data_IF_728153966449
#
_entry.id   IF_728153966449
#
_cell.length_a   1.000
_cell.length_b   1.000
_cell.length_c   1.000
_cell.angle_alpha   90.00
_cell.angle_beta   90.00
_cell.angle_gamma   90.00
#
_symmetry.space_group_name_H-M   'P 1'
#
loop_
_entity.id
_entity.type
_entity.pdbx_description
1 polymer ?
#
# COMPACT_ATOMS: atom_id res chain seq x y z
N UNK A 1 6.99 15.13 34.83
CA UNK A 1 6.34 14.62 33.11
C UNK A 1 7.91 15.09 32.14
N UNK A 2 9.25 15.39 32.46
CA UNK A 2 10.31 14.92 31.41
C UNK A 2 10.87 13.89 31.87
N UNK A 3 11.15 13.04 32.97
CA UNK A 3 11.53 11.64 32.88
C UNK A 3 10.93 10.40 32.05
N UNK A 4 9.47 10.66 32.57
CA UNK A 4 8.61 9.74 32.19
C UNK A 4 8.90 9.82 29.76
N UNK A 5 9.30 11.01 29.69
CA UNK A 5 9.36 11.12 28.06
C UNK A 5 10.77 10.65 27.58
N UNK A 6 11.65 10.33 28.49
CA UNK A 6 12.79 9.89 28.21
C UNK A 6 12.66 8.42 27.95
N UNK A 7 12.11 7.59 29.36
CA UNK A 7 12.10 6.40 29.29
C UNK A 7 10.90 5.55 28.28
N UNK A 8 10.03 6.54 27.58
CA UNK A 8 9.51 5.85 26.23
C UNK A 8 10.54 6.14 24.88
N UNK A 9 11.23 6.94 25.14
CA UNK A 9 12.11 7.07 23.72
C UNK A 9 12.88 5.89 23.72
N UNK A 10 13.52 5.34 24.92
CA UNK A 10 14.27 4.24 25.16
C UNK A 10 13.69 2.77 24.96
N UNK A 11 12.28 3.34 25.47
CA UNK A 11 11.31 1.57 24.69
C UNK A 11 11.38 1.72 23.08
N UNK A 12 10.88 2.62 22.73
CA UNK A 12 10.94 2.40 21.11
C UNK A 12 12.21 2.47 20.64
N UNK A 13 13.00 2.99 20.97
CA UNK A 13 14.92 2.66 20.42
C UNK A 13 15.31 1.12 20.43
N UNK A 14 14.92 0.28 22.05
CA UNK A 14 14.74 -1.26 21.64
C UNK A 14 13.67 -1.41 20.80
N UNK A 15 12.82 -1.68 20.65
CA UNK A 15 11.93 -1.61 19.54
C UNK A 15 12.38 -1.66 17.61
N UNK A 16 12.33 -0.87 17.66
CA UNK A 16 13.25 -0.30 16.09
C UNK A 16 14.50 -1.38 15.98
N UNK A 17 15.15 -1.23 17.06
CA UNK A 17 16.80 -2.50 16.83
C UNK A 17 16.17 -3.47 17.16
N UNK A 18 15.32 -4.31 17.41
CA UNK A 18 14.65 -5.80 17.85
C UNK A 18 14.91 -6.40 15.94
N UNK A 19 13.86 -5.69 15.29
CA UNK A 19 14.54 -6.07 13.66
C UNK A 19 15.44 -6.57 13.12
N UNK A 20 16.94 -5.22 13.51
CA UNK A 20 18.25 -5.49 12.87
C UNK A 20 18.94 -6.75 13.71
N UNK A 21 18.10 -7.08 14.65
CA UNK A 21 19.13 -8.53 15.44
C UNK A 21 18.03 -9.39 16.15
N UNK A 22 17.37 -9.49 15.52
CA UNK A 22 16.25 -10.61 15.43
C UNK A 22 16.61 -11.94 16.08
N UNK A 23 16.21 -12.03 17.17
CA UNK A 23 16.25 -13.44 18.59
C UNK A 23 15.07 -14.45 17.84
N UNK A 24 14.76 -15.76 18.48
CA UNK A 24 13.52 -16.11 18.50
C UNK A 24 12.80 -16.00 19.77
N UNK A 25 13.09 -15.51 20.52
CA UNK A 25 12.31 -15.27 21.60
C UNK A 25 12.49 -13.96 22.51
N UNK A 26 11.71 -12.95 22.80
CA UNK A 26 11.95 -11.95 23.31
C UNK A 26 12.98 -11.78 24.51
N UNK A 27 12.67 -12.78 25.49
CA UNK A 27 13.74 -12.30 26.45
C UNK A 27 15.43 -12.89 26.47
N UNK A 28 15.44 -13.37 24.81
CA UNK A 28 16.62 -13.74 24.64
C UNK A 28 17.18 -12.42 24.15
N UNK A 29 17.01 -11.03 23.83
CA UNK A 29 17.53 -9.67 23.83
C UNK A 29 18.43 -9.63 25.43
N UNK A 30 18.02 -9.97 26.43
CA UNK A 30 18.39 -9.97 27.64
C UNK A 30 19.09 -11.06 28.03
N UNK A 31 19.30 -12.06 27.29
CA UNK A 31 20.16 -13.44 27.75
C UNK A 31 22.11 -12.94 28.08
N UNK A 32 22.29 -14.03 29.03
CA UNK A 32 23.69 -13.72 29.66
C UNK A 32 24.47 -14.41 28.84
N UNK A 33 24.12 -15.98 28.15
CA UNK A 33 24.46 -16.84 27.35
C UNK A 33 25.38 -16.08 26.22
N UNK A 34 26.61 -16.53 26.48
CA UNK A 34 27.86 -15.94 25.82
C UNK A 34 27.76 -15.89 24.30
N UNK A 35 27.31 -16.82 23.44
CA UNK A 35 26.63 -17.51 22.40
C UNK A 35 25.43 -16.23 21.42
N UNK A 36 24.85 -15.73 22.53
CA UNK A 36 23.36 -15.17 21.78
C UNK A 36 23.98 -13.57 22.60
N UNK A 37 24.40 -13.20 23.32
CA UNK A 37 24.33 -12.15 24.51
C UNK A 37 24.43 -10.82 23.29
N UNK A 38 23.93 -9.84 23.48
CA UNK A 38 23.79 -8.71 22.96
C UNK A 38 23.44 -7.32 23.56
N UNK A 39 24.95 -7.07 24.23
CA UNK A 39 24.80 -5.97 25.36
C UNK A 39 23.59 -4.75 25.28
N UNK A 40 23.93 -4.10 24.28
CA UNK A 40 23.53 -2.98 23.72
C UNK A 40 21.42 -2.86 24.54
N UNK A 41 20.82 -4.28 23.85
CA UNK A 41 19.46 -4.05 24.73
C UNK A 41 19.04 -3.82 26.31
N UNK A 42 20.22 -4.71 26.82
CA UNK A 42 20.04 -4.31 28.12
C UNK A 42 20.99 -3.30 28.86
N UNK A 43 21.76 -2.45 28.34
CA UNK A 43 22.57 -1.41 28.73
C UNK A 43 21.50 -0.24 28.09
N UNK A 44 20.29 0.06 27.18
CA UNK A 44 19.27 0.67 26.93
C UNK A 44 18.29 0.84 28.14
N UNK A 45 17.89 -0.56 28.14
CA UNK A 45 16.25 -0.67 29.50
C UNK A 45 16.58 -1.91 29.84
N UNK A 46 16.39 -2.29 30.94
CA UNK A 46 16.47 -3.70 31.42
C UNK A 46 15.04 -4.20 31.09
N UNK A 47 15.66 -5.85 31.12
CA UNK A 47 14.01 -6.60 30.21
C UNK A 47 13.04 -6.49 30.77
N UNK A 48 12.81 -6.32 32.48
CA UNK A 48 11.75 -6.56 33.01
C UNK A 48 11.06 -5.06 32.85
N UNK A 49 11.69 -3.38 32.77
CA UNK A 49 11.04 -2.47 32.51
C UNK A 49 10.39 -2.63 31.38
N UNK A 50 11.21 -3.07 30.04
CA UNK A 50 10.79 -3.77 28.89
C UNK A 50 9.82 -4.19 28.70
N UNK A 51 9.37 -5.34 29.62
CA UNK A 51 8.25 -5.72 29.43
C UNK A 51 6.96 -5.36 29.80
N UNK A 52 7.30 -4.58 31.15
CA UNK A 52 6.06 -4.18 31.84
C UNK A 52 5.70 -2.92 31.25
N UNK A 53 6.35 -2.05 30.27
CA UNK A 53 5.96 -1.14 29.17
C UNK A 53 5.37 -1.36 28.43
N UNK A 54 5.92 -2.48 27.53
CA UNK A 54 5.03 -3.55 26.47
C UNK A 54 3.83 -4.16 27.18
N UNK A 55 3.53 -4.53 28.27
CA UNK A 55 1.99 -4.69 28.72
C UNK A 55 0.91 -3.28 29.07
N UNK A 56 1.40 -2.56 29.29
CA UNK A 56 0.85 -1.11 30.24
C UNK A 56 0.90 -0.29 29.03
N UNK A 57 1.38 -0.28 28.12
CA UNK A 57 1.22 1.13 26.90
C UNK A 57 -0.04 0.97 26.54
N UNK A 58 -0.57 2.31 26.56
CA UNK A 58 -1.76 2.78 26.44
C UNK A 58 -1.91 4.19 25.24
N UNK A 59 -2.71 4.73 24.46
CA UNK A 59 -2.72 6.03 24.24
C UNK A 59 -3.86 6.54 24.11
N UNK A 60 -5.17 5.55 24.82
CA UNK A 60 -6.85 6.57 25.33
C UNK A 60 -6.64 6.43 26.26
N UNK A 61 -7.95 7.19 26.69
CA UNK A 61 -8.26 6.91 28.22
C UNK A 61 -9.14 5.73 27.90
N UNK A 62 -9.72 5.00 29.15
CA UNK A 62 -10.73 3.86 28.83
C UNK A 62 -11.77 4.01 29.25
N UNK A 63 -11.83 4.90 29.78
CA UNK A 63 -12.94 5.78 30.47
C UNK A 63 -13.69 6.97 29.52
N UNK A 64 -13.39 6.93 28.02
CA UNK A 64 -14.01 7.71 27.35
C UNK A 64 -14.89 6.77 26.48
N UNK A 65 -16.09 7.47 25.95
CA UNK A 65 -16.87 6.94 24.63
C UNK A 65 -15.85 6.71 23.56
N UNK A 66 -15.98 5.58 23.10
CA UNK A 66 -15.18 5.01 22.01
C UNK A 66 -16.28 5.77 20.68
N UNK A 67 -17.35 5.96 20.78
CA UNK A 67 -18.70 6.08 19.45
C UNK A 67 -18.62 5.49 18.47
N UNK A 68 -18.47 4.14 18.78
CA UNK A 68 -18.22 2.95 17.66
C UNK A 68 -16.70 2.93 17.32
N UNK A 69 -16.05 3.61 16.96
CA UNK A 69 -15.00 4.16 16.15
C UNK A 69 -14.08 2.67 17.02
N UNK A 70 -13.80 1.99 15.95
CA UNK A 70 -13.19 0.39 16.16
C UNK A 70 -11.29 0.84 16.58
N UNK A 71 -11.26 2.02 16.12
CA UNK A 71 -9.45 2.14 16.02
C UNK A 71 -9.37 3.36 17.03
N UNK A 72 -10.42 3.41 18.60
CA UNK A 72 -10.53 4.90 19.31
C UNK A 72 -8.94 5.29 20.17
N UNK A 73 -8.72 3.60 20.31
CA UNK A 73 -7.20 3.06 21.43
C UNK A 73 -5.84 3.24 21.03
N UNK A 74 -6.31 3.62 19.07
CA UNK A 74 -5.07 4.10 18.73
C UNK A 74 -5.09 5.57 17.44
N UNK A 75 -6.56 5.85 18.00
CA UNK A 75 -6.57 6.62 16.80
C UNK A 75 -6.15 7.88 16.56
N UNK A 76 -5.05 8.47 18.12
CA UNK A 76 -4.42 9.95 18.51
C UNK A 76 -3.34 9.48 17.52
N UNK A 77 -2.41 8.06 17.36
CA UNK A 77 -1.57 7.40 17.32
C UNK A 77 -1.39 7.74 15.26
N UNK A 78 -2.78 6.66 15.16
CA UNK A 78 -2.79 6.95 13.65
C UNK A 78 -2.87 8.20 12.89
N UNK A 79 -3.92 9.39 13.49
CA UNK A 79 -4.12 10.37 13.09
C UNK A 79 -2.93 11.54 13.16
N UNK A 80 -1.85 11.26 13.88
CA UNK A 80 -0.54 11.54 14.36
C UNK A 80 0.43 11.20 13.02
N UNK A 81 0.50 10.26 12.68
CA UNK A 81 1.31 9.48 11.86
C UNK A 81 0.93 10.14 10.17
N UNK A 82 -0.53 10.12 9.83
CA UNK A 82 -0.89 10.10 8.92
C UNK A 82 -0.62 11.81 8.89
N UNK A 83 -0.52 12.71 9.84
CA UNK A 83 -0.34 13.81 9.86
C UNK A 83 1.21 14.20 9.30
N UNK A 84 1.73 13.73 10.29
CA UNK A 84 3.05 13.67 9.92
C UNK A 84 3.85 13.30 8.25
N UNK A 85 3.24 12.06 8.09
CA UNK A 85 3.57 11.36 6.76
C UNK A 85 3.33 12.88 5.72
N UNK A 86 2.19 12.85 5.81
CA UNK A 86 1.50 14.10 4.56
C UNK A 86 2.38 15.09 4.43
N UNK A 87 2.98 15.40 5.69
CA UNK A 87 3.46 16.82 5.77
C UNK A 87 5.38 16.68 5.71
N UNK A 88 5.71 15.73 5.68
CA UNK A 88 6.93 15.86 5.78
C UNK A 88 7.67 15.19 4.33
N UNK A 89 6.74 15.15 3.25
CA UNK A 89 7.07 14.88 1.68
C UNK A 89 5.97 15.24 1.07
N UNK A 90 6.70 15.79 -0.11
CA UNK A 90 5.98 15.89 -1.26
C UNK A 90 6.13 14.89 -2.37
N UNK A 91 5.39 14.57 -3.03
CA UNK A 91 5.62 13.44 -3.89
C UNK A 91 5.64 13.93 -5.17
N UNK A 92 6.87 12.78 -6.17
CA UNK A 92 6.88 13.14 -7.12
C UNK A 92 5.33 13.04 -8.02
N UNK A 93 5.89 12.94 -9.31
CA UNK A 93 4.83 12.96 -10.22
C UNK A 93 4.13 11.60 -10.25
N UNK A 94 4.78 10.08 -9.52
CA UNK A 94 3.77 9.03 -10.04
C UNK A 94 4.09 8.63 -8.23
N UNK A 95 2.73 8.05 -8.51
CA UNK A 95 1.96 7.46 -7.05
C UNK A 95 1.33 6.37 -7.32
N UNK A 96 1.04 5.40 -6.31
CA UNK A 96 0.74 3.77 -6.29
C UNK A 96 -0.23 3.51 -5.45
N UNK A 97 -1.44 3.24 -5.13
CA UNK A 97 -2.23 2.83 -4.04
C UNK A 97 -3.03 1.31 -4.31
N UNK A 98 -2.52 0.44 -2.88
CA UNK A 98 -2.55 -0.58 -2.88
C UNK A 98 -2.75 -0.90 -1.42
N UNK A 99 -2.62 -2.24 -1.20
CA UNK A 99 -3.04 -3.21 -0.13
C UNK A 99 -2.19 -3.74 0.52
N UNK A 100 -1.84 -3.33 2.22
CA UNK A 100 -0.85 -3.90 3.08
C UNK A 100 -1.65 -5.14 4.15
N UNK A 101 -1.47 -5.78 4.14
CA UNK A 101 -1.85 -6.95 5.44
C UNK A 101 -0.14 -6.99 6.64
N UNK A 102 -1.04 -6.31 7.74
CA UNK A 102 -0.10 -6.45 9.21
C UNK A 102 -0.47 -7.73 9.61
N UNK A 103 -0.18 -8.67 9.83
CA UNK A 103 0.39 -9.82 10.51
C UNK A 103 -0.60 -9.89 12.08
N UNK A 104 -1.30 -10.72 12.27
CA UNK A 104 -2.17 -9.90 13.68
C UNK A 104 -2.65 -11.51 13.98
N UNK A 105 -2.54 -12.24 14.62
CA UNK A 105 -3.28 -13.70 15.14
C UNK A 105 -4.04 -13.62 16.29
N UNK A 106 -3.97 -11.95 16.70
CA UNK A 106 -4.94 -12.22 18.06
C UNK A 106 -6.51 -12.40 17.94
N UNK A 107 -6.93 -11.64 19.12
CA UNK A 107 -8.76 -11.70 18.72
C UNK A 107 -8.53 -9.97 18.34
N UNK A 108 -9.67 -9.69 17.57
CA UNK A 108 -9.89 -8.63 16.83
C UNK A 108 -11.00 -8.63 15.76
N UNK A 109 -11.38 -7.46 16.02
CA UNK A 109 -12.93 -7.24 15.16
C UNK A 109 -13.00 -7.20 13.95
N UNK A 110 -11.91 -6.34 13.26
CA UNK A 110 -11.76 -6.20 11.89
C UNK A 110 -10.48 -6.98 11.58
N UNK A 111 -10.01 -7.78 11.99
CA UNK A 111 -8.67 -8.64 11.75
C UNK A 111 -9.49 -9.45 10.23
N UNK A 112 -8.64 -9.32 9.02
CA UNK A 112 -9.14 -10.18 7.45
C UNK A 112 -8.12 -11.13 7.14
N UNK A 113 -8.94 -12.26 6.69
CA UNK A 113 -8.73 -13.41 5.88
C UNK A 113 -8.17 -12.94 4.74
N UNK A 114 -7.03 -13.01 4.23
CA UNK A 114 -6.51 -12.75 2.92
C UNK A 114 -5.51 -13.85 2.32
N UNK A 115 -6.44 -15.39 1.45
CA UNK A 115 -5.53 -15.85 1.03
C UNK A 115 -4.24 -16.15 0.39
N UNK A 116 -4.51 -14.71 -0.41
CA UNK A 116 -3.06 -14.67 -1.03
C UNK A 116 -2.07 -14.03 -0.48
N UNK A 117 -2.35 -13.32 0.20
CA UNK A 117 -0.78 -12.39 1.05
C UNK A 117 -0.48 -13.51 2.32
N UNK A 118 0.86 -13.40 1.98
CA UNK A 118 1.91 -14.69 3.01
C UNK A 118 1.16 -14.39 4.38
N UNK A 119 0.92 -13.12 4.92
CA UNK A 119 0.34 -13.12 6.50
C UNK A 119 -0.79 -13.42 6.37
N UNK A 120 -1.75 -14.61 6.14
CA UNK A 120 -2.93 -14.51 5.72
C UNK A 120 -3.87 -14.43 6.92
N UNK A 121 -3.13 -13.82 7.89
CA UNK A 121 -4.59 -13.28 9.08
C UNK A 121 -3.80 -11.91 9.19
N UNK A 122 -4.18 -10.64 9.44
CA UNK A 122 -4.32 -9.88 9.65
C UNK A 122 -4.91 -8.63 9.75
N UNK A 123 -4.14 -7.03 10.01
CA UNK A 123 -5.17 -5.79 10.17
C UNK A 123 -4.82 -5.52 8.70
N UNK A 124 -6.11 -5.34 7.41
CA UNK A 124 -5.88 -4.85 6.63
C UNK A 124 -5.61 -3.24 6.36
N UNK A 125 -4.86 -2.81 5.23
CA UNK A 125 -4.37 -1.17 5.34
C UNK A 125 -4.29 -1.35 4.04
N UNK A 126 -5.14 0.25 3.50
CA UNK A 126 -5.07 0.90 2.36
C UNK A 126 -3.97 1.27 2.30
N UNK A 127 -3.09 1.94 1.74
CA UNK A 127 -1.60 2.45 1.28
C UNK A 127 -1.46 3.49 0.60
N UNK A 128 -1.11 4.28 0.29
CA UNK A 128 -0.57 5.50 -0.83
C UNK A 128 1.16 5.48 -0.84
N UNK A 129 1.53 5.66 -1.75
CA UNK A 129 3.00 5.23 -1.84
C UNK A 129 3.59 6.40 -2.81
N UNK A 130 4.39 7.23 -2.64
CA UNK A 130 5.46 7.66 -3.93
C UNK A 130 6.22 6.34 -4.74
N UNK A 131 6.04 6.05 -5.83
CA UNK A 131 6.29 5.63 -6.84
C UNK A 131 8.00 5.39 -6.99
N UNK A 132 8.60 6.53 -6.75
CA UNK A 132 9.85 6.79 -6.72
C UNK A 132 10.64 6.65 -5.21
N UNK A 133 10.14 6.84 -4.44
CA UNK A 133 11.19 6.77 -3.26
C UNK A 133 10.83 5.29 -2.26
N UNK A 134 9.43 5.01 -2.46
CA UNK A 134 8.32 4.29 -1.35
C UNK A 134 8.05 4.99 -0.50
N UNK A 135 8.15 5.93 -0.62
CA UNK A 135 7.59 7.19 1.08
C UNK A 135 6.12 6.80 0.89
N UNK A 136 5.78 6.51 2.15
CA UNK A 136 3.85 6.11 2.46
C UNK A 136 3.97 7.26 2.53
N UNK A 137 2.77 8.13 1.95
CA UNK A 137 2.15 9.83 1.54
C UNK A 137 0.83 9.59 2.65
N UNK A 138 -0.02 8.09 2.80
CA UNK A 138 -0.73 7.92 4.02
C UNK A 138 -1.39 6.32 3.30
N UNK A 139 -2.41 6.58 4.62
CA UNK A 139 -2.72 5.20 4.69
C UNK A 139 -3.90 5.05 5.50
N UNK A 140 -5.00 3.82 4.89
CA UNK A 140 -6.46 3.72 5.64
C UNK A 140 -6.41 2.45 6.53
N UNK A 141 -6.85 2.23 7.43
CA UNK A 141 -6.45 0.99 8.55
C UNK A 141 -7.88 0.62 8.13
N UNK A 142 -8.43 -0.36 7.32
CA UNK A 142 -9.74 -0.90 7.22
C UNK A 142 -9.94 -1.69 8.38
N UNK A 143 -11.42 -1.04 8.92
CA UNK A 143 -12.23 -1.51 10.34
C UNK A 143 -13.73 -2.50 9.33
N UNK A 144 -14.08 -2.18 8.46
CA UNK A 144 -15.60 -2.92 7.84
C UNK A 144 -16.40 -1.85 6.93
N UNK A 145 -17.52 -1.61 7.77
CA UNK A 145 -18.29 -0.33 7.21
C UNK A 145 -18.18 1.19 8.03
N UNK A 146 -17.48 0.99 9.10
CA UNK A 146 -16.76 2.60 9.80
C UNK A 146 -15.37 2.52 9.57
N UNK A 147 -14.98 2.49 8.25
CA UNK A 147 -13.56 2.90 8.04
C UNK A 147 -13.77 4.27 7.77
N UNK A 148 -12.46 4.85 7.67
CA UNK A 148 -12.07 6.14 7.22
C UNK A 148 -12.54 6.55 5.84
N UNK A 149 -13.61 6.52 4.98
CA UNK A 149 -13.37 6.26 3.62
C UNK A 149 -14.68 7.66 3.54
N UNK A 150 -14.23 8.13 2.44
CA UNK A 150 -15.65 8.91 1.90
C UNK A 150 -16.29 8.40 0.60
N UNK A 151 -17.58 7.94 0.62
CA UNK A 151 -18.41 7.80 -0.43
C UNK A 151 -18.31 8.52 -1.67
N UNK A 152 -17.61 8.17 -2.74
CA UNK A 152 -18.05 9.01 -3.80
C UNK A 152 -19.15 8.52 -5.16
N UNK A 153 -19.40 7.62 -4.81
CA UNK A 153 -20.73 6.77 -5.75
C UNK A 153 -20.04 6.41 -6.88
N UNK A 154 -18.91 6.03 -7.20
CA UNK A 154 -18.15 5.38 -8.15
C UNK A 154 -17.76 3.92 -7.56
N UNK A 155 -17.99 3.54 -6.58
CA UNK A 155 -17.95 2.06 -5.96
C UNK A 155 -16.92 1.92 -5.03
N UNK A 156 -16.58 1.20 -3.93
CA UNK A 156 -15.64 1.29 -3.13
C UNK A 156 -14.16 1.20 -3.56
N UNK A 157 -14.01 0.85 -4.31
CA UNK A 157 -12.20 1.22 -4.77
C UNK A 157 -12.10 2.82 -5.23
N UNK A 158 -13.11 3.21 -5.90
CA UNK A 158 -12.95 4.50 -6.00
C UNK A 158 -13.22 5.19 -4.65
N UNK A 159 -14.04 4.90 -3.95
CA UNK A 159 -13.96 5.73 -2.53
C UNK A 159 -12.81 5.76 -1.88
N UNK A 160 -12.09 4.45 -1.45
CA UNK A 160 -10.46 4.28 -1.21
C UNK A 160 -9.77 5.36 -1.95
N UNK A 161 -9.79 4.68 -3.10
CA UNK A 161 -8.74 6.30 -4.20
C UNK A 161 -9.01 7.17 -3.91
N UNK A 162 -10.22 7.87 -3.60
CA UNK A 162 -10.10 9.10 -3.91
C UNK A 162 -10.30 10.16 -2.59
N UNK A 163 -11.07 9.13 -1.66
CA UNK A 163 -10.19 9.30 -0.13
C UNK A 163 -8.78 9.99 0.20
N UNK A 164 -7.35 8.98 -0.40
CA UNK A 164 -5.81 9.16 -0.52
C UNK A 164 -5.72 9.92 -0.97
N UNK A 165 -6.05 10.12 -2.05
CA UNK A 165 -5.65 11.08 -3.14
C UNK A 165 -6.53 12.60 -3.08
N UNK A 166 -7.49 12.77 -2.25
CA UNK A 166 -7.75 14.20 -1.70
C UNK A 166 -6.59 15.00 -1.85
N UNK A 167 -5.70 15.20 -1.05
CA UNK A 167 -4.92 15.88 -0.75
C UNK A 167 -4.02 16.63 -2.37
N UNK A 168 -3.88 15.99 -2.97
CA UNK A 168 -3.36 15.27 -4.58
C UNK A 168 -3.85 15.69 -5.29
N UNK A 169 -5.22 15.61 -5.74
CA UNK A 169 -5.96 16.14 -6.51
C UNK A 169 -5.81 17.44 -6.99
N UNK A 170 -5.63 17.30 -8.86
CA UNK A 170 -6.00 18.86 -9.22
C UNK A 170 -4.04 19.39 -9.03
N UNK A 171 -3.45 18.55 -8.67
CA UNK A 171 -1.94 18.68 -8.98
C UNK A 171 -1.34 17.68 -9.83
N UNK A 172 -1.90 17.40 -10.86
CA UNK A 172 -0.93 16.62 -12.03
C UNK A 172 -0.40 15.34 -11.61
N UNK A 173 -1.07 14.66 -10.32
CA UNK A 173 0.01 13.22 -9.99
C UNK A 173 -0.62 11.58 -11.16
N UNK A 174 0.05 10.90 -11.33
CA UNK A 174 -0.48 9.68 -12.15
C UNK A 174 -0.69 8.99 -10.94
N UNK A 175 -1.36 8.00 -10.97
CA UNK A 175 -2.25 7.21 -9.94
C UNK A 175 -1.74 5.64 -10.74
N UNK A 176 -1.38 4.57 -10.12
CA UNK A 176 -1.06 3.59 -10.45
C UNK A 176 -1.78 2.74 -9.48
N UNK A 177 -2.66 1.61 -9.86
CA UNK A 177 -3.48 1.15 -8.96
C UNK A 177 -3.61 -0.68 -9.79
N UNK A 178 -4.10 -1.22 -8.63
CA UNK A 178 -4.31 -2.69 -9.09
C UNK A 178 -5.43 -3.07 -10.18
N UNK A 179 -5.97 -4.74 -10.48
CA UNK A 179 -7.55 -4.58 -10.77
C UNK A 179 -8.48 -4.33 -10.21
N UNK A 180 -8.84 -4.54 -8.52
CA UNK A 180 -9.99 -3.97 -8.08
C UNK A 180 -10.22 -2.53 -7.73
N UNK A 181 -9.27 -1.71 -7.99
CA UNK A 181 -9.27 -0.07 -7.82
C UNK A 181 -9.68 -0.01 -9.27
N UNK A 182 -9.22 -0.38 -10.65
CA UNK A 182 -9.56 0.25 -11.96
C UNK A 182 -10.98 0.21 -12.29
N UNK A 183 -11.42 1.55 -13.25
CA UNK A 183 -12.41 0.84 -13.35
C UNK A 183 -12.20 2.09 -14.54
N UNK A 184 -12.72 2.41 -15.48
CA UNK A 184 -13.72 3.45 -16.90
C UNK A 184 -14.08 4.65 -16.22
N UNK A 185 -15.09 4.64 -15.01
CA UNK A 185 -15.66 5.73 -14.47
C UNK A 185 -15.07 6.53 -13.46
N UNK A 186 -13.72 5.29 -12.56
CA UNK A 186 -13.11 6.39 -11.82
C UNK A 186 -11.96 6.78 -12.65
N UNK A 187 -11.50 6.46 -13.78
CA UNK A 187 -10.53 7.09 -14.25
C UNK A 187 -11.03 8.33 -14.99
N UNK A 188 -11.96 7.98 -15.52
CA UNK A 188 -12.58 9.58 -15.96
C UNK A 188 -12.88 10.45 -15.18
N UNK A 189 -13.16 10.33 -14.10
CA UNK A 189 -13.61 10.79 -12.73
C UNK A 189 -12.11 11.10 -12.40
N UNK A 190 -11.21 10.70 -12.27
CA UNK A 190 -9.48 11.34 -11.91
C UNK A 190 -8.91 11.91 -12.88
N UNK A 191 -9.48 11.66 -14.04
CA UNK A 191 -8.93 12.67 -15.14
C UNK A 191 -9.48 13.94 -15.47
N UNK A 192 -10.96 14.00 -14.85
CA UNK A 192 -11.90 15.54 -15.18
C UNK A 192 -10.91 15.80 -13.55
N UNK A 193 -10.37 15.44 -12.37
CA UNK A 193 -9.57 15.78 -11.20
C UNK A 193 -8.28 16.29 -11.78
N UNK A 194 -7.93 16.82 -12.71
CA UNK A 194 -6.27 16.65 -13.07
C UNK A 194 -5.18 15.78 -12.60
N UNK A 195 -5.63 13.96 -12.62
CA UNK A 195 -4.47 12.93 -11.98
C UNK A 195 -5.49 12.30 -13.05
N UNK A 196 -3.74 11.84 -14.00
CA UNK A 196 -4.00 11.03 -14.77
C UNK A 196 -3.59 9.50 -13.72
N UNK A 197 -4.52 8.21 -14.71
CA UNK A 197 -4.16 7.10 -14.00
C UNK A 197 -3.74 5.91 -15.02
N UNK A 198 -3.31 4.67 -14.43
CA UNK A 198 -2.80 3.80 -15.57
C UNK A 198 -3.14 2.23 -14.15
N UNK A 199 -3.80 1.07 -14.56
CA UNK A 199 -3.86 0.30 -13.67
C UNK A 199 -4.15 -1.62 -14.89
N UNK A 200 -4.08 -2.53 -14.17
CA UNK A 200 -4.69 -3.51 -14.42
C UNK A 200 -5.99 -3.55 -14.53
N UNK A 201 -7.15 -3.97 -15.15
CA UNK A 201 -8.39 -3.41 -15.44
C UNK A 201 -8.60 -5.15 -15.69
N UNK A 202 -10.05 -5.57 -15.01
CA UNK A 202 -11.02 -6.92 -15.39
C UNK A 202 -11.65 -6.84 -16.29
N UNK A 203 -11.68 -7.09 -17.61
CA UNK A 203 -12.60 -6.87 -18.92
C UNK A 203 -13.79 -6.96 -18.95
N UNK A 204 -14.60 -7.44 -17.50
CA UNK A 204 -15.78 -7.51 -17.19
C UNK A 204 -16.29 -6.17 -16.43
N UNK A 205 -15.22 -5.05 -16.10
CA UNK A 205 -15.96 -4.26 -15.77
C UNK A 205 -16.76 -3.48 -16.45
N UNK A 206 -17.66 -2.75 -16.06
CA UNK A 206 -18.65 -1.94 -16.94
C UNK A 206 -17.86 -0.83 -17.61
N UNK A 207 -18.42 -0.60 -18.60
CA UNK A 207 -18.23 0.44 -19.83
C UNK A 207 -16.90 -0.24 -20.39
N UNK A 208 -16.18 -1.16 -20.32
CA UNK A 208 -15.02 -1.82 -20.61
C UNK A 208 -15.43 -2.28 -22.08
N UNK A 209 -14.29 -2.16 -23.17
CA UNK A 209 -14.99 -2.05 -24.51
C UNK A 209 -14.69 -3.63 -25.16
N UNK A 210 -15.45 -4.18 -25.90
CA UNK A 210 -15.47 -5.10 -26.78
C UNK A 210 -14.29 -5.46 -27.28
N UNK A 211 -12.72 -6.46 -27.57
CA UNK A 211 -11.61 -6.49 -27.72
C UNK A 211 -11.52 -7.90 -27.90
N UNK A 212 -12.47 -8.84 -29.21
CA UNK A 212 -12.27 -9.62 -29.29
C UNK A 212 -11.46 -11.01 -29.73
N UNK A 213 -10.26 -9.96 -30.62
CA UNK A 213 -9.31 -10.67 -31.22
C UNK A 213 -8.54 -11.45 -30.30
N UNK A 214 -8.11 -12.38 -30.72
CA UNK A 214 -7.52 -13.52 -30.47
C UNK A 214 -5.52 -12.89 -30.64
N UNK A 215 -5.20 -12.92 -29.72
CA UNK A 215 -3.81 -12.39 -29.73
C UNK A 215 -2.73 -13.52 -29.28
N UNK A 216 -1.77 -13.81 -30.11
CA UNK A 216 -0.57 -14.86 -30.26
C UNK A 216 0.43 -13.68 -28.90
N UNK A 217 1.35 -14.59 -28.54
CA UNK A 217 2.15 -14.27 -27.44
C UNK A 217 2.71 -12.92 -27.98
N UNK A 218 2.97 -11.57 -27.33
CA UNK A 218 3.81 -10.54 -27.79
C UNK A 218 2.72 -9.49 -28.62
N UNK A 219 1.92 -9.92 -28.52
CA UNK A 219 0.78 -9.58 -29.82
C UNK A 219 -0.30 -8.13 -28.95
N UNK A 220 -0.33 -6.61 -29.15
CA UNK A 220 -1.55 -5.99 -29.05
C UNK A 220 -2.67 -5.78 -29.41
N UNK A 221 -3.64 -5.36 -28.93
CA UNK A 221 -4.87 -4.41 -29.35
C UNK A 221 -5.22 -3.82 -28.61
N UNK A 222 -6.07 -2.06 -29.14
CA UNK A 222 -6.49 -1.17 -27.87
C UNK A 222 -7.41 -0.43 -28.73
N UNK A 223 -8.22 0.17 -27.79
CA UNK A 223 -9.25 1.12 -27.77
C UNK A 223 -9.18 1.86 -27.30
N UNK A 224 -9.59 3.36 -27.82
CA UNK A 224 -9.36 5.09 -27.04
C UNK A 224 -10.97 5.27 -27.53
N UNK A 225 -11.47 5.80 -25.90
CA UNK A 225 -12.57 6.55 -26.45
C UNK A 225 -12.32 7.60 -25.40
N UNK A 226 -12.62 9.26 -25.29
CA UNK A 226 -12.47 10.00 -24.62
C UNK A 226 -10.77 10.15 -24.26
N UNK A 227 -10.65 10.51 -22.68
CA UNK A 227 -9.64 10.23 -22.67
C UNK A 227 -8.83 8.81 -22.45
N UNK A 228 -9.91 7.84 -21.75
CA UNK A 228 -9.52 6.48 -21.57
C UNK A 228 -9.00 5.73 -23.06
N UNK A 229 -7.61 4.95 -22.44
CA UNK A 229 -6.93 3.55 -23.70
C UNK A 229 -7.18 2.59 -23.20
N UNK A 230 -7.70 1.55 -23.58
CA UNK A 230 -8.05 -0.04 -23.27
C UNK A 230 -6.75 -0.33 -23.85
N UNK A 231 -5.78 -1.06 -23.56
CA UNK A 231 -4.85 -2.44 -23.80
C UNK A 231 -5.07 -3.75 -23.54
N UNK A 232 -5.03 -4.57 -24.76
CA UNK A 232 -4.83 -6.08 -24.45
C UNK A 232 -3.84 -6.66 -25.20
N UNK A 233 -3.48 -6.77 -24.16
CA UNK A 233 -1.43 -7.46 -24.75
C UNK A 233 -1.26 -9.11 -24.21
N UNK A 234 -0.79 -9.69 -24.84
CA UNK A 234 -0.77 -11.08 -24.97
C UNK A 234 0.78 -11.47 -24.37
N UNK A 235 0.89 -11.76 -23.11
CA UNK A 235 2.33 -12.33 -22.90
C UNK A 235 1.94 -14.45 -22.39
N UNK A 236 2.42 -14.46 -21.25
CA UNK A 236 2.37 -15.72 -21.26
C UNK A 236 0.93 -15.85 -20.80
N UNK A 237 0.14 -15.26 -20.89
CA UNK A 237 -1.77 -14.41 -20.38
C UNK A 237 -2.22 -13.67 -20.84
N UNK A 238 -3.40 -13.14 -21.58
CA UNK A 238 -3.94 -12.18 -21.59
C UNK A 238 -3.58 -10.80 -20.44
N UNK A 239 -3.22 -9.67 -20.89
CA UNK A 239 -3.40 -8.55 -19.55
C UNK A 239 -4.05 -7.64 -20.24
N UNK A 240 -4.68 -7.14 -19.46
CA UNK A 240 -5.44 -6.09 -19.87
C UNK A 240 -5.22 -4.69 -18.93
N UNK A 241 -4.78 -3.43 -19.51
CA UNK A 241 -4.35 -2.30 -19.29
C UNK A 241 -5.67 -1.29 -19.06
N UNK A 242 -6.03 0.09 -18.27
CA UNK A 242 -6.32 0.56 -18.49
C UNK A 242 -5.69 1.90 -18.34
N UNK A 243 -5.78 3.05 -19.10
CA UNK A 243 -4.86 4.79 -18.79
C UNK A 243 -5.16 5.99 -19.32
N UNK A 244 -4.83 6.30 -18.91
CA UNK A 244 -5.25 8.52 -19.48
C UNK A 244 -3.83 8.80 -19.27
N UNK A 245 -2.82 8.37 -19.53
CA UNK A 245 -1.39 8.78 -19.73
C UNK A 245 -0.35 7.96 -20.29
N UNK A 246 -0.99 7.07 -20.86
CA UNK A 246 0.10 6.47 -22.10
C UNK A 246 -0.41 6.32 -23.12
N UNK A 247 0.21 5.83 -24.51
CA UNK A 247 -0.07 5.28 -25.75
C UNK A 247 -0.12 4.14 -25.89
N UNK A 248 -0.41 3.44 -26.78
CA UNK A 248 -0.53 1.93 -27.19
C UNK A 248 1.21 1.52 -27.79
N UNK A 249 2.22 2.84 -27.29
CA UNK A 249 3.30 2.37 -27.96
C UNK A 249 4.27 0.90 -26.76
N UNK A 250 4.87 0.49 -27.56
CA UNK A 250 5.80 -0.76 -27.15
C UNK A 250 6.85 -0.42 -27.39
N UNK A 251 7.70 -1.02 -26.09
CA UNK A 251 9.17 -0.83 -25.59
C UNK A 251 10.14 -2.05 -25.30
N UNK A 252 11.25 -1.90 -25.58
CA UNK A 252 12.12 -2.72 -25.40
C UNK A 252 12.60 -3.09 -23.83
N UNK A 253 12.38 -3.96 -23.19
CA UNK A 253 12.61 -4.09 -21.62
C UNK A 253 14.35 -4.34 -21.95
N UNK A 254 15.11 -4.29 -20.41
CA UNK A 254 16.70 -4.59 -19.84
C UNK A 254 16.22 -6.21 -20.35
N UNK A 255 15.25 -7.36 -20.12
CA UNK A 255 15.42 -8.87 -20.27
C UNK A 255 15.34 -9.52 -21.64
N UNK A 256 16.13 -10.55 -21.90
CA UNK A 256 16.21 -11.01 -23.17
C UNK A 256 15.33 -12.55 -22.70
N UNK A 257 14.55 -12.66 -23.95
CA UNK A 257 13.69 -14.23 -23.97
C UNK A 257 15.12 -15.40 -24.07
N UNK A 258 15.56 -16.13 -23.03
CA UNK A 258 16.56 -16.99 -22.84
C UNK A 258 16.13 -17.86 -24.31
N UNK A 259 14.81 -18.32 -24.99
CA UNK A 259 14.50 -19.24 -26.27
C UNK A 259 15.01 -18.86 -27.59
N UNK A 260 14.82 -17.17 -27.61
CA UNK A 260 14.81 -16.74 -29.48
C UNK A 260 16.13 -15.53 -28.88
N UNK A 261 16.87 -15.41 -28.08
CA UNK A 261 17.70 -14.59 -27.86
C UNK A 261 17.35 -13.11 -27.60
N UNK A 262 16.37 -12.72 -28.48
CA UNK A 262 15.07 -11.50 -28.46
C UNK A 262 15.36 -10.52 -27.02
N UNK A 263 15.16 -9.16 -27.70
CA UNK A 263 14.65 -8.60 -26.56
C UNK A 263 13.24 -8.79 -26.13
N UNK A 264 12.79 -8.74 -24.66
CA UNK A 264 11.25 -9.08 -24.58
C UNK A 264 10.75 -7.58 -24.93
N UNK A 265 10.16 -7.25 -25.39
CA UNK A 265 9.15 -5.99 -25.91
C UNK A 265 7.95 -6.02 -25.30
N UNK A 266 6.98 -4.92 -24.29
CA UNK A 266 6.03 -4.95 -23.30
C UNK A 266 5.38 -3.50 -23.73
N UNK A 267 3.89 -3.07 -24.06
CA UNK A 267 3.31 -2.05 -23.78
C UNK A 267 4.07 -0.97 -22.92
N UNK A 268 4.17 0.29 -22.94
CA UNK A 268 4.92 1.30 -21.81
C UNK A 268 3.97 1.10 -21.02
N UNK A 269 2.85 1.49 -20.83
CA UNK A 269 1.57 1.17 -19.65
C UNK A 269 2.22 -0.04 -18.96
N UNK A 270 2.56 -1.09 -19.35
CA UNK A 270 2.78 -2.20 -18.27
C UNK A 270 3.93 -2.24 -18.00
N UNK A 271 5.18 -1.53 -18.21
CA UNK A 271 6.26 -1.33 -18.05
C UNK A 271 6.35 -0.87 -16.77
N UNK A 272 5.57 0.75 -16.89
CA UNK A 272 5.83 1.95 -15.52
C UNK A 272 5.04 1.36 -14.75
N UNK A 273 3.78 0.80 -15.08
CA UNK A 273 2.75 -0.20 -14.18
C UNK A 273 3.78 -1.08 -13.07
N UNK A 274 4.24 -1.75 -13.74
CA UNK A 274 5.13 -2.99 -12.70
C UNK A 274 6.44 -2.37 -11.81
N UNK A 275 7.02 -0.87 -12.43
CA UNK A 275 8.00 -0.18 -11.93
C UNK A 275 7.24 0.33 -10.74
N UNK A 276 5.82 0.76 -10.58
CA UNK A 276 5.19 1.66 -9.53
C UNK A 276 4.86 0.70 -8.45
N UNK A 277 4.29 -0.31 -9.02
CA UNK A 277 4.01 -1.44 -8.00
C UNK A 277 4.42 -2.11 -7.43
N UNK A 278 5.53 -2.52 -7.50
CA UNK A 278 6.75 -2.94 -6.79
C UNK A 278 7.16 -1.85 -5.40
N UNK A 279 6.23 -0.55 -5.14
CA UNK A 279 6.84 0.21 -3.99
C UNK A 279 6.16 -0.15 -3.10
N UNK A 280 4.96 -0.65 -3.04
CA UNK A 280 4.07 -1.15 -1.73
C UNK A 280 4.51 -2.26 -1.58
N UNK A 281 4.39 -3.31 -2.75
CA UNK A 281 4.54 -4.93 -2.15
C UNK A 281 5.71 -5.58 -1.55
#
# INVERSE_FOLDING_TARGET
>A
YRFGRIIIFFFFAVCLLMPRTKKLKINEYWTKDCLLRTPMFGEIMSRDRFLLLLRMLHFSDNNADAGGDKLFKIRHVIDSLRASFRGAFLPYRDVVVDESLLLFKGRLSFKQYIPSKRSRFGVKTFVMCDCRTGYILDFIVYTGVNSDITVSGLGKGADIVSTLLAPYLQKGPRLYVDNWYTSPDLFMWLHGQATNACGTVRKTRKHMPKMEQKLKKGEVSSKSAACLLAIKWCDKREVWMLTTCHDSGMVATEKIDRKTGLTIVKPQCVVDYNKCMGSVD
#
